data_IF_748887529260
#
_entry.id   IF_748887529260
#
_cell.length_a   1.000
_cell.length_b   1.000
_cell.length_c   1.000
_cell.angle_alpha   90.00
_cell.angle_beta   90.00
_cell.angle_gamma   90.00
#
_symmetry.space_group_name_H-M   'P 1'
#
loop_
_entity.id
_entity.type
_entity.pdbx_description
1 polymer ?
#
# COMPACT_ATOMS: atom_id res chain seq x y z
N UNK A 1 9.17 -8.90 -22.80
CA UNK A 1 8.22 -8.51 -22.12
C UNK A 1 8.50 -7.92 -20.77
N UNK A 2 9.36 -9.14 -19.83
CA UNK A 2 9.47 -8.29 -18.34
C UNK A 2 10.09 -7.19 -17.83
N UNK A 3 11.08 -7.10 -18.65
CA UNK A 3 11.87 -5.58 -19.12
C UNK A 3 10.68 -4.18 -18.89
N UNK A 4 9.76 -4.29 -19.78
CA UNK A 4 8.93 -3.45 -20.21
C UNK A 4 8.08 -2.97 -19.40
N UNK A 5 7.13 -4.45 -18.52
CA UNK A 5 6.67 -4.36 -17.32
C UNK A 5 7.24 -3.36 -16.27
N UNK A 6 8.74 -4.15 -15.80
CA UNK A 6 9.67 -3.56 -15.01
C UNK A 6 9.79 -1.52 -15.50
N UNK A 7 9.57 -1.30 -16.51
CA UNK A 7 10.13 -0.28 -16.89
C UNK A 7 8.81 0.86 -16.72
N UNK A 8 7.28 0.34 -17.51
CA UNK A 8 5.98 1.26 -16.82
C UNK A 8 5.43 0.96 -15.78
N UNK A 9 5.98 0.48 -15.06
CA UNK A 9 4.84 -0.33 -13.75
C UNK A 9 4.75 0.67 -12.68
N UNK A 10 5.20 2.09 -12.93
CA UNK A 10 5.30 3.41 -12.64
C UNK A 10 4.06 4.24 -12.75
N UNK A 11 3.44 4.10 -13.74
CA UNK A 11 2.36 4.43 -14.43
C UNK A 11 0.96 3.83 -13.69
N UNK A 12 0.97 2.45 -13.24
CA UNK A 12 -0.23 2.29 -12.34
C UNK A 12 -0.04 2.89 -11.36
N UNK A 13 0.95 3.53 -10.56
CA UNK A 13 0.85 4.36 -9.14
C UNK A 13 0.08 5.16 -9.54
N UNK A 14 0.51 6.13 -10.29
CA UNK A 14 -0.15 7.27 -11.11
C UNK A 14 -1.48 7.64 -11.42
N UNK A 15 -1.56 6.71 -11.98
CA UNK A 15 -3.05 6.44 -12.93
C UNK A 15 -3.83 6.29 -11.49
N UNK A 16 -3.29 5.56 -10.76
CA UNK A 16 -4.54 4.82 -9.66
C UNK A 16 -4.58 6.11 -8.53
N UNK A 17 -3.65 7.05 -8.85
CA UNK A 17 -3.84 8.15 -7.90
C UNK A 17 -4.78 8.75 -8.19
N UNK A 18 -4.12 9.25 -9.73
CA UNK A 18 -5.69 10.32 -10.47
C UNK A 18 -6.61 10.24 -10.30
N UNK A 19 -7.07 8.65 -11.26
CA UNK A 19 -8.18 8.05 -10.99
C UNK A 19 -9.06 7.91 -9.27
N UNK A 20 -8.72 8.06 -8.27
CA UNK A 20 -8.69 7.69 -6.91
C UNK A 20 -9.50 9.56 -6.51
N UNK A 21 -8.44 10.43 -7.57
CA UNK A 21 -9.25 11.93 -7.50
C UNK A 21 -10.27 12.07 -7.99
N UNK A 22 -10.19 11.42 -8.96
CA UNK A 22 -11.80 11.63 -9.65
C UNK A 22 -13.07 11.18 -9.90
N UNK A 23 -12.99 9.65 -9.17
CA UNK A 23 -13.55 8.37 -8.37
C UNK A 23 -13.49 7.51 -7.75
N UNK A 24 -13.91 7.77 -6.13
CA UNK A 24 -13.69 6.76 -5.41
C UNK A 24 -13.26 5.27 -5.45
N UNK A 25 -14.32 5.17 -6.45
CA UNK A 25 -14.27 3.31 -6.90
C UNK A 25 -13.55 2.86 -7.93
N UNK A 26 -12.79 3.57 -8.07
CA UNK A 26 -11.40 2.90 -8.63
C UNK A 26 -10.69 2.73 -7.28
N UNK A 27 -10.79 3.17 -6.21
CA UNK A 27 -9.88 2.78 -5.19
C UNK A 27 -9.50 1.05 -4.96
N UNK A 28 -11.00 0.37 -5.41
CA UNK A 28 -10.85 -1.02 -5.30
C UNK A 28 -9.90 -1.92 -5.78
N UNK A 29 -9.40 -1.07 -7.09
CA UNK A 29 -8.00 -1.86 -7.72
C UNK A 29 -6.86 -1.45 -6.87
N UNK A 30 -6.73 -0.78 -6.07
CA UNK A 30 -6.16 -0.63 -4.66
C UNK A 30 -5.70 -2.04 -3.84
N UNK A 31 -6.59 -3.09 -3.99
CA UNK A 31 -7.10 -3.96 -3.44
C UNK A 31 -5.98 -5.28 -4.33
N UNK A 32 -6.26 -5.36 -5.31
CA UNK A 32 -5.66 -6.03 -6.68
C UNK A 32 -4.08 -5.61 -6.14
N UNK A 33 -3.78 -4.57 -5.69
CA UNK A 33 -1.96 -4.03 -5.24
C UNK A 33 -1.56 -5.04 -4.31
N UNK A 34 -2.89 -5.10 -3.38
CA UNK A 34 -2.40 -5.51 -2.03
C UNK A 34 -2.25 -7.33 -2.12
N UNK A 35 -3.23 -7.82 -2.99
CA UNK A 35 -3.36 -9.31 -3.11
C UNK A 35 -2.04 -9.86 -3.98
N UNK A 36 -1.36 -9.31 -4.84
CA UNK A 36 -0.55 -9.50 -5.54
C UNK A 36 0.78 -9.81 -5.50
N UNK A 37 1.30 -9.52 -4.06
CA UNK A 37 2.38 -9.66 -3.10
C UNK A 37 2.41 -11.06 -2.84
N UNK A 38 1.01 -11.74 -2.34
CA UNK A 38 0.67 -13.13 -1.70
C UNK A 38 0.59 -13.51 -2.80
N UNK A 39 0.01 -14.18 -3.37
CA UNK A 39 -0.27 -14.49 -5.01
C UNK A 39 1.25 -15.30 -5.67
N UNK A 40 2.08 -13.93 -5.58
CA UNK A 40 3.46 -14.23 -6.79
C UNK A 40 4.37 -15.04 -5.30
N UNK A 41 4.24 -15.26 -3.44
CA UNK A 41 4.95 -15.55 -2.47
C UNK A 41 4.65 -17.41 -2.73
N UNK A 42 3.36 -17.56 -3.42
CA UNK A 42 2.54 -18.86 -3.15
C UNK A 42 3.12 -19.49 -4.37
N UNK A 43 3.04 -18.92 -5.72
CA UNK A 43 3.67 -19.60 -6.73
C UNK A 43 5.53 -19.57 -7.30
N UNK A 44 6.26 -18.64 -7.02
CA UNK A 44 7.36 -18.31 -6.98
C UNK A 44 8.28 -18.61 -5.73
N UNK A 45 7.89 -18.89 -4.63
CA UNK A 45 8.56 -18.73 -3.46
C UNK A 45 9.97 -17.95 -2.90
N UNK A 46 9.11 -16.93 -3.61
CA UNK A 46 10.68 -15.66 -4.40
C UNK A 46 10.00 -14.51 -3.54
N UNK A 47 10.56 -13.42 -3.45
CA UNK A 47 9.78 -12.09 -3.35
C UNK A 47 9.60 -10.99 -4.50
N UNK A 48 9.63 -11.93 -5.78
CA UNK A 48 9.57 -11.83 -6.99
C UNK A 48 8.95 -10.24 -7.31
N UNK A 49 7.57 -9.99 -6.66
CA UNK A 49 6.63 -8.93 -6.51
C UNK A 49 7.46 -8.04 -5.76
N UNK A 50 8.19 -7.73 -4.57
CA UNK A 50 8.43 -6.50 -4.15
C UNK A 50 9.68 -6.47 -4.93
N UNK A 51 10.75 -7.35 -5.26
CA UNK A 51 11.95 -6.69 -5.93
C UNK A 51 11.45 -6.35 -7.31
N UNK A 52 10.88 -6.65 -8.02
CA UNK A 52 11.05 -6.70 -9.83
C UNK A 52 9.24 -5.68 -9.88
N UNK A 53 8.64 -6.46 -9.91
CA UNK A 53 7.33 -5.81 -10.39
C UNK A 53 6.55 -4.82 -9.18
N UNK A 54 6.87 -4.56 -7.99
CA UNK A 54 6.41 -3.51 -7.36
C UNK A 54 5.99 -2.27 -7.94
N UNK A 55 5.21 -1.83 -8.41
CA UNK A 55 5.08 -0.23 -9.49
C UNK A 55 5.24 0.92 -8.33
N UNK A 56 4.90 0.71 -7.09
CA UNK A 56 5.05 1.97 -6.24
C UNK A 56 6.34 1.91 -5.67
N UNK A 57 7.68 0.60 -5.69
CA UNK A 57 9.03 0.96 -5.51
C UNK A 57 9.25 1.78 -6.41
N UNK A 58 8.97 1.20 -8.15
CA UNK A 58 9.81 1.89 -9.01
C UNK A 58 9.13 3.11 -9.24
N UNK A 59 7.88 3.66 -8.75
CA UNK A 59 7.74 4.95 -8.67
C UNK A 59 8.99 5.78 -7.87
N UNK A 60 9.00 6.13 -6.50
CA UNK A 60 9.57 5.60 -5.47
C UNK A 60 11.27 6.03 -6.09
N UNK A 61 11.59 5.09 -7.03
CA UNK A 61 12.89 4.73 -7.43
C UNK A 61 13.40 6.17 -8.52
N UNK A 62 12.01 6.22 -9.39
CA UNK A 62 12.19 7.16 -10.04
C UNK A 62 12.14 8.77 -9.83
N UNK A 63 11.39 9.26 -8.41
CA UNK A 63 11.66 10.29 -8.05
C UNK A 63 12.38 10.11 -7.43
N UNK A 64 12.76 9.41 -6.53
CA UNK A 64 14.29 9.69 -5.71
C UNK A 64 15.97 9.90 -6.72
N UNK A 65 15.12 9.16 -7.57
CA UNK A 65 16.31 9.49 -8.40
C UNK A 65 16.66 10.87 -9.08
N UNK A 66 15.45 11.53 -9.10
CA UNK A 66 15.85 13.09 -9.40
C UNK A 66 15.71 14.09 -8.30
N UNK A 67 15.51 13.55 -7.17
CA UNK A 67 15.01 14.58 -6.16
C UNK A 67 16.11 14.47 -4.76
N UNK A 68 16.93 12.83 -4.60
CA UNK A 68 17.12 12.49 -3.03
C UNK A 68 18.48 12.05 -3.05
N UNK A 69 18.35 12.62 -2.11
CA UNK A 69 20.32 12.04 -1.54
C UNK A 69 20.16 11.01 -0.97
N UNK A 70 20.90 10.57 -1.51
CA UNK A 70 21.77 8.95 -1.90
C UNK A 70 22.32 8.69 -0.68
N UNK A 71 21.59 9.07 0.64
CA UNK A 71 22.45 8.56 2.11
C UNK A 71 22.38 7.26 1.91
N UNK A 72 23.04 6.15 2.47
CA UNK A 72 22.58 4.65 2.96
C UNK A 72 22.02 4.81 4.65
N UNK A 73 21.05 4.02 4.23
CA UNK A 73 19.94 4.37 5.96
C UNK A 73 20.77 3.49 6.61
N UNK A 74 20.43 4.28 7.79
CA UNK A 74 20.56 3.45 9.29
C UNK A 74 20.21 2.02 9.36
N UNK A 75 20.95 1.18 10.31
CA UNK A 75 21.00 -0.38 10.38
C UNK A 75 19.68 -0.50 11.63
N UNK A 76 19.44 0.98 12.36
CA UNK A 76 18.03 0.76 13.20
C UNK A 76 16.56 0.65 12.23
N UNK A 77 17.04 1.24 10.99
CA UNK A 77 15.60 1.31 10.43
C UNK A 77 15.37 0.02 9.39
N UNK A 78 16.45 -0.61 9.44
CA UNK A 78 16.37 -1.96 8.35
C UNK A 78 16.55 -3.16 9.27
N UNK A 79 17.08 -3.19 9.94
CA UNK A 79 17.26 -4.61 11.24
C UNK A 79 15.97 -4.86 12.09
N UNK A 80 15.22 -4.08 12.32
CA UNK A 80 13.83 -5.19 13.04
C UNK A 80 12.91 -3.91 13.87
N UNK A 81 13.28 -2.90 14.35
CA UNK A 81 11.97 -1.72 15.09
C UNK A 81 11.61 -1.15 13.93
N UNK A 82 12.17 -0.45 12.82
CA UNK A 82 11.45 0.25 11.82
C UNK A 82 10.42 -0.45 11.11
N UNK A 83 10.79 -2.05 10.59
CA UNK A 83 10.02 -2.99 9.92
C UNK A 83 9.31 -3.25 11.25
N UNK A 84 8.81 -3.76 12.11
CA UNK A 84 7.91 -4.10 13.50
C UNK A 84 6.89 -2.68 13.45
N UNK A 85 7.51 -1.67 13.40
CA UNK A 85 6.25 -0.52 13.86
C UNK A 85 5.59 -0.21 12.69
N UNK A 86 6.20 -0.34 11.25
CA UNK A 86 5.58 -0.64 10.32
C UNK A 86 4.36 -1.61 9.69
N UNK A 87 4.76 -2.61 10.09
CA UNK A 87 4.10 -3.53 10.49
C UNK A 87 2.96 -3.78 10.81
N UNK A 88 3.20 -2.91 12.56
CA UNK A 88 1.77 -3.02 13.62
C UNK A 88 1.37 -1.68 12.77
N UNK A 89 1.33 -0.84 12.25
CA UNK A 89 0.72 0.51 12.17
C UNK A 89 -0.50 -0.40 10.65
N UNK A 90 0.18 -0.68 9.82
CA UNK A 90 -0.11 -1.61 8.49
C UNK A 90 -1.23 -2.68 9.00
N UNK A 91 -1.10 -3.23 10.28
CA UNK A 91 -2.23 -3.93 11.11
C UNK A 91 -2.74 -3.74 11.69
N UNK A 92 -2.78 -2.71 12.18
CA UNK A 92 -3.86 -1.92 13.08
C UNK A 92 -5.09 -1.20 11.94
N UNK A 93 -4.19 -0.72 11.12
CA UNK A 93 -5.05 0.14 9.96
C UNK A 93 -5.74 -0.70 8.80
N UNK A 94 -5.54 -2.28 8.78
CA UNK A 94 -6.32 -3.14 7.95
C UNK A 94 -7.49 -3.87 9.15
N UNK A 95 -7.26 -3.88 10.38
CA UNK A 95 -8.21 -4.20 11.44
C UNK A 95 -9.35 -3.35 11.48
N UNK A 96 -8.57 -1.95 11.86
CA UNK A 96 -9.77 -0.55 11.60
C UNK A 96 -11.01 -0.70 10.57
N UNK A 97 -9.69 -0.96 9.08
CA UNK A 97 -10.87 -0.96 7.65
C UNK A 97 -12.01 -1.95 8.09
N UNK A 98 -11.36 -3.15 8.06
CA UNK A 98 -12.33 -4.44 8.47
C UNK A 98 -14.08 -4.41 9.37
N UNK A 99 -13.59 -3.63 10.56
CA UNK A 99 -14.40 -3.23 11.80
C UNK A 99 -14.56 -2.20 11.64
N UNK A 100 -14.48 -1.01 10.61
CA UNK A 100 -15.48 -0.02 10.13
C UNK A 100 -15.97 -0.11 8.71
N UNK A 101 -15.81 -1.38 7.69
CA UNK A 101 -16.65 -1.90 6.95
C UNK A 101 -17.53 -2.83 7.51
N UNK A 102 -17.27 -3.47 8.39
CA UNK A 102 -18.47 -4.56 9.28
C UNK A 102 -19.04 -3.44 10.02
N UNK A 103 -19.27 -2.74 10.84
CA UNK A 103 -19.67 -2.12 11.97
C UNK A 103 -20.75 -1.38 10.22
N UNK A 104 -20.38 -0.61 9.39
CA UNK A 104 -21.47 0.19 8.42
C UNK A 104 -22.42 -0.85 7.41
N UNK A 105 -22.14 -2.23 7.58
CA UNK A 105 -22.39 -3.28 7.18
C UNK A 105 -23.57 -3.62 8.27
N UNK A 106 -23.54 -4.02 9.08
CA UNK A 106 -24.17 -4.54 10.65
C UNK A 106 -25.00 -3.09 11.11
N UNK A 107 -24.91 -1.99 11.14
CA UNK A 107 -25.56 -1.05 11.79
C UNK A 107 -25.41 0.37 10.64
N UNK A 108 -26.38 1.54 10.45
CA UNK A 108 -26.84 1.80 9.45
C UNK A 108 -26.75 3.59 9.70
N UNK A 109 -25.03 3.42 9.87
CA UNK A 109 -23.90 4.74 10.09
C UNK A 109 -23.66 5.30 8.57
N UNK A 110 -23.96 6.60 8.44
CA UNK A 110 -24.22 7.49 7.33
C UNK A 110 -22.11 7.17 7.04
N UNK A 111 -22.28 6.65 5.68
CA UNK A 111 -20.36 6.57 5.24
C UNK A 111 -19.41 7.91 5.60
N UNK A 112 -18.55 7.57 6.46
CA UNK A 112 -18.14 8.83 6.66
C UNK A 112 -16.63 9.02 5.40
N UNK A 113 -17.37 9.94 4.48
CA UNK A 113 -16.55 10.30 3.21
C UNK A 113 -15.52 10.89 3.61
N UNK A 114 -15.25 11.19 4.97
CA UNK A 114 -13.45 12.11 5.16
C UNK A 114 -12.09 11.23 4.75
N UNK A 115 -11.05 11.49 4.24
CA UNK A 115 -9.92 11.05 4.18
C UNK A 115 -9.11 11.30 5.18
N UNK A 116 -8.77 10.50 6.38
CA UNK A 116 -7.75 9.88 7.32
C UNK A 116 -6.40 10.54 7.02
N UNK A 117 -5.76 11.19 6.88
CA UNK A 117 -4.53 11.50 7.45
C UNK A 117 -3.69 10.42 8.52
N UNK A 118 -3.05 8.88 7.99
CA UNK A 118 -2.18 8.48 9.46
C UNK A 118 -3.14 8.56 10.40
N UNK A 119 -4.87 7.97 10.43
CA UNK A 119 -5.54 7.75 11.35
C UNK A 119 -5.63 9.18 12.50
N UNK A 120 -5.51 10.44 11.81
CA UNK A 120 -5.08 11.14 13.08
C UNK A 120 -5.84 12.35 12.16
N UNK A 121 -5.49 13.14 11.23
CA UNK A 121 -5.61 14.38 10.73
C UNK A 121 -6.92 14.26 9.76
N UNK A 122 -7.60 14.55 9.86
CA UNK A 122 -9.10 15.05 8.66
C UNK A 122 -8.06 15.88 7.32
N UNK A 123 -8.01 15.72 6.24
CA UNK A 123 -7.63 16.57 5.24
C UNK A 123 -9.44 17.02 5.26
N UNK A 124 -9.78 18.24 5.11
CA UNK A 124 -11.20 19.16 5.01
C UNK A 124 -11.06 18.79 3.63
N UNK A 125 -10.31 18.11 2.30
CA UNK A 125 -11.06 18.42 1.15
C UNK A 125 -11.76 17.18 0.82
N UNK A 126 -13.29 17.38 0.49
CA UNK A 126 -13.90 16.15 0.23
C UNK A 126 -13.76 16.04 -1.06
N UNK A 127 -13.55 15.04 -1.22
CA UNK A 127 -13.29 14.55 -2.81
C UNK A 127 -14.83 14.41 -3.86
N UNK A 128 -14.89 14.85 -4.46
CA UNK A 128 -16.28 15.25 -5.24
C UNK A 128 -16.38 13.72 -5.55
N UNK A 129 -17.63 13.03 -5.19
CA UNK A 129 -17.99 11.89 -6.12
C UNK A 129 -18.87 12.49 -7.43
N UNK A 130 -18.02 12.24 -8.01
CA UNK A 130 -18.81 13.14 -9.77
C UNK A 130 -19.17 12.49 -10.60
N UNK A 131 -19.19 10.89 -9.92
CA UNK A 131 -19.82 9.47 -10.69
C UNK A 131 -20.54 9.59 -9.51
N UNK A 132 -21.93 9.95 -9.70
CA UNK A 132 -23.41 9.12 -9.22
C UNK A 132 -23.77 8.19 -10.05
N UNK A 133 -22.71 7.11 -10.17
CA UNK A 133 -23.35 6.10 -10.54
C UNK A 133 -24.03 5.50 -9.79
N UNK A 134 -25.27 5.25 -9.78
CA UNK A 134 -26.30 4.64 -9.14
C UNK A 134 -25.93 3.21 -8.34
N UNK A 135 -26.14 2.60 -7.71
CA UNK A 135 -26.16 1.04 -7.64
C UNK A 135 -25.09 0.48 -6.49
N UNK A 136 -24.27 1.95 -6.14
CA UNK A 136 -23.10 1.21 -5.29
C UNK A 136 -23.57 1.18 -3.74
N UNK A 137 -23.08 -0.04 -2.86
CA UNK A 137 -23.82 0.25 -1.21
C UNK A 137 -22.62 1.13 -0.71
N UNK A 138 -23.08 1.69 0.36
CA UNK A 138 -22.37 2.49 1.27
C UNK A 138 -21.72 2.08 1.90
N UNK A 139 -20.47 0.77 2.10
CA UNK A 139 -19.92 -0.30 2.69
C UNK A 139 -18.97 -0.11 1.23
N UNK A 140 -19.41 -0.51 0.56
CA UNK A 140 -18.29 0.27 -0.99
C UNK A 140 -17.27 1.16 -1.02
N UNK A 141 -18.49 2.14 -0.68
CA UNK A 141 -17.77 3.16 -1.12
C UNK A 141 -16.75 4.07 0.06
N UNK A 142 -17.32 3.73 1.82
CA UNK A 142 -16.53 3.80 3.02
C UNK A 142 -15.08 2.83 2.49
N UNK A 143 -15.07 1.81 2.04
CA UNK A 143 -14.12 0.57 2.01
C UNK A 143 -13.42 1.50 1.05
N UNK A 144 -13.42 1.75 -0.28
CA UNK A 144 -12.77 2.77 -0.96
C UNK A 144 -12.12 3.55 -0.48
N UNK A 145 -12.59 4.71 0.24
CA UNK A 145 -12.14 5.70 0.82
C UNK A 145 -10.55 5.51 1.85
N UNK A 146 -11.26 4.42 2.90
CA UNK A 146 -10.33 4.11 3.62
C UNK A 146 -8.93 3.15 2.57
N UNK A 147 -9.16 2.77 1.75
CA UNK A 147 -7.93 1.90 1.26
C UNK A 147 -7.02 3.09 0.32
N UNK A 148 -8.51 3.95 -0.29
CA UNK A 148 -6.95 5.24 -1.29
C UNK A 148 -6.50 6.09 -0.37
N UNK A 149 -6.85 6.26 1.16
CA UNK A 149 -6.64 6.94 2.28
C UNK A 149 -5.42 6.00 3.06
N UNK A 150 -5.28 4.74 3.20
CA UNK A 150 -3.92 4.60 3.37
C UNK A 150 -2.80 4.26 2.32
N UNK A 151 -3.15 4.04 0.86
CA UNK A 151 -2.35 4.57 -0.24
C UNK A 151 -1.55 5.18 -0.25
N UNK A 152 -2.56 6.95 0.20
CA UNK A 152 -1.77 7.74 -0.08
C UNK A 152 -1.20 8.15 1.28
N UNK A 153 -1.09 8.17 2.64
CA UNK A 153 -0.34 8.49 3.62
C UNK A 153 0.59 7.44 3.62
N UNK A 154 0.86 6.40 3.25
CA UNK A 154 2.07 5.48 3.17
C UNK A 154 2.53 5.73 2.05
N UNK A 155 2.48 6.15 1.03
CA UNK A 155 3.11 6.89 -0.18
C UNK A 155 4.22 8.25 -0.01
N UNK A 156 3.00 9.01 0.47
CA UNK A 156 3.83 10.20 1.56
C UNK A 156 4.99 10.02 2.23
N UNK A 157 4.59 8.87 3.35
CA UNK A 157 5.98 8.43 4.17
C UNK A 157 6.89 7.58 3.24
N UNK A 158 6.30 7.01 2.32
CA UNK A 158 7.55 6.53 1.58
C UNK A 158 8.43 7.51 0.60
N UNK A 159 7.56 8.67 -0.01
CA UNK A 159 8.17 9.59 -0.78
C UNK A 159 9.45 10.31 0.54
N UNK A 160 8.96 10.70 1.87
CA UNK A 160 9.45 11.24 2.77
C UNK A 160 11.03 10.76 2.75
N UNK A 161 11.04 9.23 3.40
CA UNK A 161 11.86 8.33 3.72
C UNK A 161 13.08 7.93 2.02
N UNK A 162 12.38 7.95 0.99
CA UNK A 162 12.75 7.88 -0.19
C UNK A 162 13.85 8.97 -1.03
N UNK A 163 12.84 10.28 0.13
CA UNK A 163 14.33 11.43 -0.29
C UNK A 163 15.49 11.47 0.46
N UNK A 164 15.26 11.60 1.85
CA UNK A 164 16.60 11.24 2.76
C UNK A 164 17.11 9.89 2.68
N UNK A 165 16.83 8.61 1.96
CA UNK A 165 17.31 7.89 1.94
C UNK A 165 17.72 7.18 0.39
N UNK A 166 18.16 6.17 0.07
CA UNK A 166 18.06 5.38 -0.91
C UNK A 166 17.13 4.68 -1.17
N UNK A 167 16.64 5.17 -2.17
CA UNK A 167 14.90 4.58 -2.70
C UNK A 167 14.69 2.83 -2.26
N UNK A 168 15.36 2.36 -2.25
CA UNK A 168 15.17 0.73 -1.97
C UNK A 168 15.15 0.41 -0.79
N UNK A 169 14.90 1.41 0.60
CA UNK A 169 15.00 1.35 1.68
C UNK A 169 13.63 1.09 2.41
N UNK A 170 12.58 1.85 1.37
CA UNK A 170 11.28 1.42 1.87
C UNK A 170 10.79 0.19 1.34
N UNK A 171 11.34 -0.53 0.41
CA UNK A 171 10.94 -1.79 0.12
C UNK A 171 11.23 -2.69 1.18
N UNK A 172 12.48 -2.05 2.05
CA UNK A 172 12.96 -3.05 3.50
C UNK A 172 12.37 -2.84 4.22
N UNK A 173 11.76 -1.73 4.61
CA UNK A 173 10.53 -1.66 5.36
C UNK A 173 9.22 -1.71 5.02
N UNK A 174 8.83 -2.06 4.15
CA UNK A 174 7.52 -2.42 3.13
C UNK A 174 6.88 -3.15 4.58
N UNK A 175 5.79 -2.79 5.19
CA UNK A 175 4.73 -4.13 5.19
C UNK A 175 4.75 -5.64 4.91
N UNK A 176 4.02 -5.24 3.20
CA UNK A 176 4.22 -6.23 2.45
C UNK A 176 5.45 -7.37 2.43
N UNK A 177 6.79 -6.60 1.81
CA UNK A 177 7.46 -6.89 1.65
C UNK A 177 8.10 -8.01 2.88
N UNK A 178 7.60 -7.00 4.49
CA UNK A 178 8.27 -8.03 5.94
C UNK A 178 7.11 -9.25 5.86
N UNK A 179 5.76 -9.36 5.40
CA UNK A 179 4.78 -10.20 5.43
C UNK A 179 4.94 -11.46 4.28
N UNK A 180 5.85 -11.13 3.31
CA UNK A 180 6.34 -11.42 2.52
C UNK A 180 7.40 -12.77 2.68
N UNK A 181 8.09 -11.98 3.46
CA UNK A 181 9.08 -12.73 4.04
C UNK A 181 9.50 -13.46 5.22
N UNK A 182 8.28 -13.25 6.14
CA UNK A 182 7.76 -14.25 7.36
C UNK A 182 7.01 -15.39 6.55
N UNK A 183 5.96 -15.28 5.71
CA UNK A 183 5.71 -16.19 4.86
C UNK A 183 6.42 -17.06 4.06
N UNK A 184 7.61 -16.63 3.33
CA UNK A 184 8.61 -17.40 3.05
C UNK A 184 9.21 -17.91 3.95
N UNK A 185 9.70 -17.77 5.24
CA UNK A 185 10.82 -18.18 6.08
C UNK A 185 9.51 -19.18 6.84
N UNK A 186 8.12 -19.36 7.02
CA UNK A 186 7.74 -19.89 7.46
C UNK A 186 7.63 -21.50 7.16
N UNK A 187 7.46 -21.10 5.65
CA UNK A 187 7.60 -22.23 4.14
C UNK A 187 8.48 -22.89 3.85
N UNK A 188 9.78 -22.23 4.04
CA UNK A 188 11.22 -22.90 4.23
C UNK A 188 11.09 -23.70 5.33
N UNK A 189 10.80 -23.73 6.59
CA UNK A 189 10.85 -24.19 8.10
C UNK A 189 9.75 -25.70 7.96
N UNK A 190 8.74 -24.87 7.54
CA UNK A 190 7.62 -26.43 6.94
C UNK A 190 8.25 -27.19 6.10
N UNK A 191 9.00 -26.98 4.68
CA UNK A 191 9.66 -28.15 4.08
C UNK A 191 10.75 -28.79 4.62
N UNK A 192 11.51 -28.31 5.67
CA UNK A 192 12.74 -28.81 6.49
C UNK A 192 12.12 -30.30 7.56
N UNK A 193 11.06 -29.74 8.07
CA UNK A 193 10.13 -30.88 8.92
C UNK A 193 9.97 -31.84 8.43
N UNK A 194 9.12 -32.06 7.17
CA UNK A 194 8.74 -33.20 6.48
C UNK A 194 9.74 -33.67 5.79
#
# INVERSE_FOLDING_TARGET
>A
MKEIWMKYSYLFTISFFILGIFNIIFAWIGFLCLIMPFAFVIKDNRRTWCQSFCPRSNFLTRLSARIGAHRKAPKWLINGTGKRVMLIYFSINMLMICLSTLMVYLDNRDPSEKIRFLMAFQLPWNMPNLLNIGFMPDWAVHLGFRVYSMMFTTTIIGLFISNMFKSKTWCAICPMGTLSSLALRKKNTLQLVR
#
